data_IF_518695591509
#
_entry.id   IF_518695591509
#
_cell.length_a   1.000
_cell.length_b   1.000
_cell.length_c   1.000
_cell.angle_alpha   90.00
_cell.angle_beta   90.00
_cell.angle_gamma   90.00
#
_symmetry.space_group_name_H-M   'P 1'
#
loop_
_entity.id
_entity.type
_entity.pdbx_description
1 polymer ?
#
# COMPACT_ATOMS: atom_id res chain seq x y z
N UNK A 1 13.90 10.02 6.23
CA UNK A 1 13.20 9.78 5.27
C UNK A 1 11.91 9.54 5.62
N UNK A 2 10.49 10.45 5.74
CA UNK A 2 9.43 9.71 6.62
C UNK A 2 8.67 9.03 5.04
N UNK A 3 8.00 7.87 5.25
CA UNK A 3 7.25 7.11 4.46
C UNK A 3 5.92 6.70 4.71
N UNK A 4 5.46 6.44 4.10
CA UNK A 4 3.65 6.07 4.42
C UNK A 4 3.60 4.73 3.46
N UNK A 5 3.37 3.19 3.76
CA UNK A 5 2.70 2.45 3.06
C UNK A 5 1.54 2.10 3.30
N UNK A 6 0.62 2.30 2.51
CA UNK A 6 -0.81 1.58 2.71
C UNK A 6 -1.23 0.49 2.22
N UNK A 7 -1.40 -0.60 3.32
CA UNK A 7 -1.78 -1.84 3.46
C UNK A 7 -2.82 -2.73 3.06
N UNK A 8 -3.30 -3.37 2.99
CA UNK A 8 -4.61 -3.83 2.19
C UNK A 8 -4.18 -5.59 3.32
N UNK A 9 -5.66 -5.67 3.85
CA UNK A 9 -5.39 -7.22 4.77
C UNK A 9 -6.33 -7.91 3.67
N UNK A 10 -5.75 -9.18 3.53
CA UNK A 10 -6.25 -9.86 2.09
C UNK A 10 -6.13 -11.32 2.49
N UNK A 11 -7.42 -12.46 2.56
CA UNK A 11 -6.95 -14.03 2.48
C UNK A 11 -5.54 -14.80 2.29
N UNK A 12 -4.89 -15.14 3.25
CA UNK A 12 -3.64 -15.91 2.88
C UNK A 12 -4.05 -16.74 1.37
N UNK A 13 -3.05 -16.66 0.25
CA UNK A 13 -3.03 -16.88 -0.95
C UNK A 13 -3.07 -18.76 -0.89
N UNK A 14 -3.09 -18.85 -0.17
CA UNK A 14 -2.94 -20.43 0.14
C UNK A 14 -4.53 -21.11 0.31
N UNK A 15 -5.20 -20.21 0.80
CA UNK A 15 -6.68 -20.06 1.68
C UNK A 15 -7.59 -20.60 0.45
N UNK A 16 -8.32 -21.85 0.28
CA UNK A 16 -9.80 -22.42 -0.01
C UNK A 16 -10.64 -21.55 0.24
N UNK A 17 -10.83 -20.54 -0.42
CA UNK A 17 -12.35 -19.40 -0.55
C UNK A 17 -13.23 -20.24 -0.43
N UNK A 18 -14.20 -19.99 0.13
CA UNK A 18 -15.81 -19.89 -0.01
C UNK A 18 -16.62 -19.07 0.27
N UNK A 19 -17.82 -19.54 -0.60
CA UNK A 19 -18.71 -18.40 -0.60
C UNK A 19 -19.33 -18.30 0.74
N UNK A 20 -19.88 -17.45 1.21
CA UNK A 20 -20.58 -16.92 2.66
C UNK A 20 -21.94 -17.28 2.04
N UNK A 21 -22.93 -16.75 3.87
CA UNK A 21 -24.05 -16.63 3.35
C UNK A 21 -25.54 -15.81 2.47
N UNK A 22 -23.81 -14.50 2.47
CA UNK A 22 -24.91 -13.32 2.15
C UNK A 22 -24.50 -13.96 0.59
N UNK A 23 -23.80 -14.95 -0.19
CA UNK A 23 -23.57 -14.98 -1.32
C UNK A 23 -22.79 -13.92 -2.05
N UNK A 24 -21.82 -12.61 -1.60
CA UNK A 24 -21.59 -11.69 -1.92
C UNK A 24 -20.29 -11.34 -0.90
N UNK A 25 -19.98 -12.04 -0.07
CA UNK A 25 -18.57 -12.05 0.93
C UNK A 25 -18.34 -13.75 1.20
N UNK A 26 -16.61 -13.21 1.32
CA UNK A 26 -16.47 -14.94 1.54
C UNK A 26 -16.72 -15.31 3.34
N UNK A 27 -17.30 -16.71 4.00
CA UNK A 27 -17.10 -17.39 4.63
C UNK A 27 -15.62 -17.34 5.14
N UNK A 28 -15.48 -16.56 6.67
CA UNK A 28 -14.23 -16.27 7.06
C UNK A 28 -13.88 -17.57 7.84
N UNK A 29 -14.74 -18.45 7.78
CA UNK A 29 -14.73 -19.59 8.55
C UNK A 29 -12.96 -20.50 8.28
N UNK A 30 -11.87 -20.55 9.36
CA UNK A 30 -10.42 -21.56 8.67
C UNK A 30 -9.82 -20.22 7.71
N UNK A 31 -10.50 -19.42 7.65
CA UNK A 31 -9.28 -18.33 6.85
C UNK A 31 -8.20 -17.76 7.31
N UNK A 32 -6.95 -17.32 7.24
CA UNK A 32 -6.25 -16.97 7.69
C UNK A 32 -5.76 -15.52 6.77
N UNK A 33 -5.56 -14.82 7.54
CA UNK A 33 -5.47 -13.15 6.68
C UNK A 33 -4.45 -12.74 6.92
N UNK A 34 -3.31 -11.94 6.08
CA UNK A 34 -2.69 -11.50 6.27
C UNK A 34 -2.35 -10.75 5.56
N UNK A 35 -0.74 -9.32 5.95
CA UNK A 35 -0.60 -8.56 4.85
C UNK A 35 -0.79 -8.96 2.92
N UNK A 36 -1.07 -8.09 2.15
CA UNK A 36 -0.81 -8.55 0.84
C UNK A 36 0.22 -8.72 0.40
N UNK A 37 1.31 -9.58 0.00
CA UNK A 37 2.19 -9.97 -0.67
C UNK A 37 2.54 -8.90 -1.49
N UNK A 38 2.28 -7.88 -2.14
CA UNK A 38 2.73 -6.94 -2.84
C UNK A 38 3.28 -6.16 -2.07
N UNK A 39 1.89 -5.82 -0.70
CA UNK A 39 2.47 -5.01 0.42
C UNK A 39 3.40 -5.22 0.70
N UNK A 40 3.84 -6.18 1.30
CA UNK A 40 5.08 -6.45 2.08
C UNK A 40 6.26 -6.29 1.06
N UNK A 41 6.01 -6.13 0.07
CA UNK A 41 7.03 -5.64 -1.08
C UNK A 41 7.38 -3.67 -0.40
N UNK A 42 6.14 -3.02 -0.82
CA UNK A 42 6.24 -1.85 -0.70
C UNK A 42 6.84 -1.39 0.98
N UNK A 43 6.17 -2.56 1.89
CA UNK A 43 7.05 -2.22 3.45
C UNK A 43 8.25 -2.31 3.18
N UNK A 44 9.15 -3.19 2.56
CA UNK A 44 10.64 -3.31 2.61
C UNK A 44 11.28 -2.19 1.75
N UNK A 45 10.79 -2.04 0.65
CA UNK A 45 11.42 -0.60 -0.16
C UNK A 45 11.16 0.54 0.60
N UNK A 46 9.68 0.65 1.53
CA UNK A 46 10.34 2.27 2.80
C UNK A 46 11.39 1.70 3.72
N UNK A 47 11.54 0.80 4.17
CA UNK A 47 12.04 0.23 5.22
C UNK A 47 13.90 0.94 4.45
N UNK A 48 13.99 0.07 3.42
CA UNK A 48 15.83 0.41 2.45
C UNK A 48 15.31 2.03 2.24
N UNK A 49 14.40 3.00 2.31
CA UNK A 49 14.48 3.97 1.39
C UNK A 49 14.55 5.16 3.03
N UNK A 50 14.39 4.36 4.73
CA UNK A 50 14.41 5.00 5.68
C UNK A 50 16.01 4.80 6.19
N UNK A 51 16.57 4.00 5.53
CA UNK A 51 17.75 3.15 6.26
C UNK A 51 18.91 3.96 4.96
N UNK A 52 18.14 4.18 3.98
CA UNK A 52 19.39 4.84 2.69
C UNK A 52 19.30 6.76 3.21
N UNK A 53 18.42 7.22 4.02
CA UNK A 53 18.10 8.51 4.39
C UNK A 53 19.13 8.64 5.46
N UNK A 54 19.12 7.73 6.45
CA UNK A 54 19.74 8.09 7.94
C UNK A 54 18.53 8.03 8.92
N UNK A 55 17.86 8.69 8.38
CA UNK A 55 16.73 9.08 9.26
C UNK A 55 15.33 9.13 8.80
N UNK A 56 13.88 8.95 9.81
CA UNK A 56 13.13 9.25 9.28
C UNK A 56 12.29 7.90 10.05
N UNK A 57 10.40 7.75 9.36
CA UNK A 57 9.49 6.88 9.93
C UNK A 57 8.81 6.38 9.00
N UNK A 58 8.57 4.84 9.22
CA UNK A 58 7.98 4.00 8.14
C UNK A 58 6.61 3.90 8.62
N UNK A 59 5.28 5.05 8.60
CA UNK A 59 4.06 4.58 8.76
C UNK A 59 3.00 3.80 8.07
N UNK A 60 2.57 2.89 8.37
CA UNK A 60 1.60 1.89 8.02
C UNK A 60 0.23 2.49 7.84
N UNK A 61 -0.67 2.36 7.34
CA UNK A 61 -2.46 3.07 7.21
C UNK A 61 -3.30 1.68 6.50
N UNK A 62 -3.86 1.29 6.72
CA UNK A 62 -4.77 0.44 6.45
C UNK A 62 -5.99 0.75 6.48
N UNK A 63 -7.50 0.88 5.72
CA UNK A 63 -8.75 0.62 5.86
C UNK A 63 -9.21 -0.43 6.53
N UNK A 64 -10.04 -0.72 6.97
CA UNK A 64 -10.47 -1.73 7.04
C UNK A 64 -11.53 -2.21 9.01
N UNK A 65 -11.83 -3.22 9.42
CA UNK A 65 -12.56 -3.62 10.21
C UNK A 65 -11.63 -3.52 11.43
N UNK A 66 -11.92 -3.89 12.71
CA UNK A 66 -11.24 -4.35 13.60
C UNK A 66 -9.80 -4.75 14.06
N UNK A 67 -10.24 -6.25 12.84
CA UNK A 67 -9.94 -7.72 12.49
C UNK A 67 -8.22 -7.02 11.70
N UNK A 68 -8.54 -6.44 11.07
CA UNK A 68 -6.98 -5.41 10.19
C UNK A 68 -6.15 -4.94 11.25
N UNK A 69 -6.36 -4.98 12.31
CA UNK A 69 -5.01 -4.93 13.30
C UNK A 69 -4.15 -5.41 13.79
N UNK A 70 -4.34 -7.03 13.37
CA UNK A 70 -3.54 -7.64 13.20
C UNK A 70 -2.73 -7.93 11.63
N UNK A 71 -3.25 -7.47 10.86
CA UNK A 71 -2.17 -7.15 9.88
C UNK A 71 -1.33 -5.94 9.86
N UNK A 72 -2.11 -4.97 10.73
CA UNK A 72 -0.69 -3.99 11.20
C UNK A 72 0.09 -4.16 12.19
N UNK A 73 -0.18 -4.84 13.10
CA UNK A 73 1.17 -5.79 13.69
C UNK A 73 2.02 -6.51 12.91
N UNK A 74 1.68 -7.51 12.40
CA UNK A 74 2.51 -8.44 11.53
C UNK A 74 3.40 -7.41 10.39
N UNK A 75 2.84 -5.92 9.72
CA UNK A 75 3.71 -5.20 9.41
C UNK A 75 4.68 -4.54 10.47
N UNK A 76 4.45 -4.19 11.66
CA UNK A 76 5.17 -3.44 12.49
C UNK A 76 5.91 -4.64 12.93
N UNK A 77 6.36 -5.67 12.68
CA UNK A 77 7.02 -6.80 13.20
C UNK A 77 7.91 -6.91 11.67
N UNK A 78 7.62 -6.91 10.45
CA UNK A 78 8.40 -6.04 9.42
C UNK A 78 9.41 -5.60 9.65
N UNK A 79 9.12 -4.72 10.47
CA UNK A 79 9.97 -3.21 10.89
C UNK A 79 9.23 -1.78 10.83
N UNK A 80 7.94 -1.45 10.28
CA UNK A 80 7.30 -0.83 10.35
C UNK A 80 7.43 0.33 11.75
N UNK A 81 7.90 1.79 12.11
CA UNK A 81 7.61 2.19 13.19
C UNK A 81 6.14 2.38 13.78
N UNK A 82 5.08 2.45 13.04
CA UNK A 82 4.13 2.96 13.76
C UNK A 82 3.14 2.23 12.68
N UNK A 83 1.59 2.62 13.04
CA UNK A 83 0.57 2.38 12.09
C UNK A 83 -0.66 2.40 12.89
N UNK A 84 -1.50 3.03 11.63
CA UNK A 84 -2.67 3.36 11.86
C UNK A 84 -4.09 2.33 11.11
N UNK A 85 -5.14 2.50 11.82
CA UNK A 85 -6.60 1.76 11.26
C UNK A 85 -7.07 3.03 11.04
N UNK A 86 -7.94 3.04 9.85
CA UNK A 86 -8.82 3.66 9.51
C UNK A 86 -9.93 2.64 9.53
N UNK A 87 -10.80 2.61 10.78
CA UNK A 87 -12.12 2.33 10.91
C UNK A 87 -13.09 2.44 10.39
N UNK A 88 -13.82 1.39 9.59
CA UNK A 88 -14.86 1.04 8.73
C UNK A 88 -14.99 -0.20 8.05
N UNK A 89 -15.73 0.21 7.35
CA UNK A 89 -16.24 -1.48 6.45
C UNK A 89 -15.79 -0.90 5.01
N UNK A 90 -15.26 -2.43 4.49
CA UNK A 90 -13.81 -1.97 3.09
C UNK A 90 -15.25 -2.05 2.15
N UNK A 91 -15.23 -1.34 1.27
CA UNK A 91 -16.25 -2.01 -0.27
C UNK A 91 -15.41 -2.14 -1.09
N UNK A 92 -15.73 -3.02 -1.74
CA UNK A 92 -15.02 -3.96 -3.35
C UNK A 92 -15.08 -2.15 -4.15
N UNK A 93 -15.06 -1.04 -3.79
CA UNK A 93 -15.18 0.28 -4.66
C UNK A 93 -13.30 1.12 -4.50
N UNK A 94 -12.53 1.13 -5.27
CA UNK A 94 -11.39 1.39 -5.10
C UNK A 94 -11.15 2.79 -4.95
N UNK A 95 -12.20 3.58 -5.37
CA UNK A 95 -11.95 5.15 -5.37
C UNK A 95 -12.63 5.69 -4.03
N UNK A 96 -13.59 4.53 -3.47
CA UNK A 96 -14.02 4.72 -1.95
C UNK A 96 -12.89 4.34 -1.20
N UNK A 97 -12.53 3.74 -1.18
CA UNK A 97 -11.08 3.26 -0.25
C UNK A 97 -10.20 4.32 -0.47
N UNK A 98 -9.70 4.56 -1.60
CA UNK A 98 -9.10 6.18 -2.34
C UNK A 98 -8.94 6.98 -1.34
N UNK A 99 -10.34 7.47 -1.17
CA UNK A 99 -11.15 9.06 -0.55
C UNK A 99 -10.80 8.70 0.64
N UNK A 100 -11.38 7.36 1.26
CA UNK A 100 -10.73 7.68 2.68
C UNK A 100 -8.95 7.64 2.70
N UNK A 101 -8.61 7.04 2.39
CA UNK A 101 -6.93 7.07 2.80
C UNK A 101 -6.46 8.55 2.19
N UNK A 102 -7.03 8.93 1.36
CA UNK A 102 -6.47 10.66 1.17
C UNK A 102 -6.90 11.52 2.09
N UNK A 103 -8.30 11.46 2.75
CA UNK A 103 -8.40 11.99 4.06
C UNK A 103 -7.51 12.44 5.30
N UNK A 104 -6.78 10.76 5.30
CA UNK A 104 -5.91 10.70 6.55
C UNK A 104 -4.44 11.24 5.97
N UNK A 105 -4.08 11.29 4.49
CA UNK A 105 -2.79 11.63 4.30
C UNK A 105 -2.78 13.23 3.55
N UNK A 106 -3.83 13.22 3.82
CA UNK A 106 -3.79 15.08 3.85
C UNK A 106 -2.97 15.74 4.69
N UNK A 107 -1.81 16.31 4.19
CA UNK A 107 -0.80 17.47 5.11
C UNK A 107 -0.52 16.43 5.89
N UNK A 108 0.09 15.39 5.38
CA UNK A 108 1.01 14.33 5.72
C UNK A 108 2.34 14.39 5.92
N UNK A 109 2.95 14.74 6.65
CA UNK A 109 4.71 15.06 6.24
C UNK A 109 5.64 13.42 5.81
N UNK A 110 4.96 13.59 4.73
CA UNK A 110 5.84 12.15 4.37
C UNK A 110 5.73 12.71 2.60
N UNK A 111 7.19 12.74 2.22
CA UNK A 111 7.30 12.94 0.99
C UNK A 111 7.35 11.14 -0.18
N UNK A 112 7.48 10.29 0.23
CA UNK A 112 6.93 9.09 -0.07
C UNK A 112 5.47 7.96 0.03
N UNK A 113 4.85 8.38 -0.74
CA UNK A 113 3.45 6.86 0.01
C UNK A 113 3.59 6.04 -0.95
N UNK A 114 4.36 4.44 -0.62
CA UNK A 114 4.33 3.41 -1.45
C UNK A 114 2.49 2.50 -1.21
N UNK A 115 2.38 1.56 -1.89
CA UNK A 115 1.50 0.93 -2.02
C UNK A 115 1.72 -0.75 -3.06
N UNK A 116 1.61 -1.74 -2.74
CA UNK A 116 1.96 -2.78 -3.62
C UNK A 116 0.93 -2.64 -4.99
N UNK A 117 1.64 -3.31 -5.89
CA UNK A 117 0.87 -2.63 -7.18
C UNK A 117 -0.45 -3.11 -7.68
N UNK A 118 -0.99 -4.30 -6.46
CA UNK A 118 -2.22 -4.69 -7.05
C UNK A 118 -2.51 -5.43 -4.94
N UNK A 119 -3.94 -5.89 -5.01
CA UNK A 119 -4.06 -6.37 -4.04
C UNK A 119 -4.10 -8.25 -4.11
N UNK A 120 -3.53 -9.15 -3.66
CA UNK A 120 -4.01 -10.58 -3.97
C UNK A 120 -5.05 -11.01 -4.11
N UNK A 121 -6.24 -10.44 -3.75
CA UNK A 121 -7.61 -11.06 -3.39
C UNK A 121 -8.61 -10.48 -4.83
N UNK A 122 -8.33 -9.31 -5.23
CA UNK A 122 -9.25 -8.48 -6.49
C UNK A 122 -8.32 -7.99 -7.44
N UNK A 123 -6.90 -7.90 -7.05
CA UNK A 123 -6.29 -7.21 -8.52
C UNK A 123 -6.39 -6.14 -9.07
N UNK A 124 -6.93 -5.13 -8.52
CA UNK A 124 -7.74 -3.83 -9.18
C UNK A 124 -6.78 -2.83 -10.23
N UNK A 125 -5.52 -3.01 -8.92
CA UNK A 125 -4.72 -2.01 -9.39
C UNK A 125 -4.96 -0.60 -9.27
N UNK A 126 -6.34 0.16 -8.77
CA UNK A 126 -6.80 1.11 -9.25
C UNK A 126 -6.67 2.30 -7.93
N UNK A 127 -6.30 1.84 -6.53
CA UNK A 127 -6.33 2.98 -5.31
C UNK A 127 -5.03 3.73 -5.40
N UNK A 128 -3.97 2.95 -5.61
CA UNK A 128 -2.57 3.85 -6.07
C UNK A 128 -2.77 5.03 -6.86
N UNK A 129 -3.44 5.16 -8.14
CA UNK A 129 -3.52 5.94 -9.60
C UNK A 129 -4.35 6.97 -8.28
N UNK A 130 -5.65 6.50 -8.27
CA UNK A 130 -6.76 7.08 -7.47
C UNK A 130 -6.11 8.44 -6.53
N UNK A 131 -5.24 7.34 -5.68
CA UNK A 131 -4.62 8.09 -3.93
C UNK A 131 -4.06 9.30 -4.95
N UNK A 132 -3.38 9.09 -5.73
CA UNK A 132 -2.27 10.10 -6.14
C UNK A 132 -3.00 10.96 -6.59
N UNK A 133 -4.19 11.23 -7.82
CA UNK A 133 -4.89 11.85 -8.29
C UNK A 133 -5.63 12.64 -7.24
N UNK A 134 -6.00 12.32 -6.01
CA UNK A 134 -6.70 12.55 -4.86
C UNK A 134 -5.92 14.23 -4.23
N UNK A 135 -4.53 13.28 -4.02
CA UNK A 135 -4.02 13.83 -3.12
C UNK A 135 -2.44 15.19 -4.26
N UNK A 136 -3.50 15.19 -5.18
CA UNK A 136 -2.48 15.94 -6.59
C UNK A 136 -1.19 15.43 -6.10
N UNK A 137 -0.55 14.49 -6.42
CA UNK A 137 1.23 13.64 -5.84
C UNK A 137 1.31 13.43 -7.48
N UNK A 138 2.16 13.67 -8.41
CA UNK A 138 2.68 12.43 -9.45
C UNK A 138 2.51 11.09 -8.90
N UNK A 139 2.17 10.20 -9.63
CA UNK A 139 1.94 8.84 -9.64
C UNK A 139 2.43 7.85 -10.12
N UNK A 140 3.83 6.69 -10.07
CA UNK A 140 4.04 5.79 -11.17
C UNK A 140 3.58 4.22 -10.48
N UNK A 141 3.33 3.83 -11.54
CA UNK A 141 2.72 2.88 -11.23
C UNK A 141 3.22 1.54 -11.71
N UNK A 142 3.41 0.36 -11.14
CA UNK A 142 3.78 -0.70 -11.62
C UNK A 142 5.48 -1.07 -11.65
N UNK A 143 6.04 -0.26 -10.44
CA UNK A 143 7.36 0.00 -10.33
C UNK A 143 8.20 -0.92 -9.73
N UNK A 144 9.36 -1.83 -10.29
CA UNK A 144 10.27 -2.86 -9.85
C UNK A 144 11.18 -2.22 -8.77
N UNK A 145 11.77 -1.16 -8.87
CA UNK A 145 12.48 -0.43 -8.26
C UNK A 145 12.69 1.04 -8.35
N UNK A 146 13.28 1.39 -6.99
CA UNK A 146 13.35 2.98 -7.11
C UNK A 146 14.74 3.40 -6.68
N UNK A 147 14.98 4.65 -6.77
CA UNK A 147 15.75 5.63 -6.09
C UNK A 147 15.74 6.71 -5.81
N UNK A 148 15.82 7.51 -4.96
CA UNK A 148 15.82 8.77 -4.18
C UNK A 148 16.96 9.59 -4.38
N UNK A 149 17.04 10.68 -4.89
CA UNK A 149 17.44 11.77 -4.72
C UNK A 149 17.33 13.39 -5.41
N UNK A 150 17.69 14.01 -4.62
CA UNK A 150 17.57 15.71 -5.31
C UNK A 150 16.37 16.06 -4.93
N UNK A 151 14.94 15.54 -4.46
CA UNK A 151 13.82 15.89 -4.23
C UNK A 151 12.97 15.35 -5.53
N UNK A 152 13.54 13.95 -5.96
CA UNK A 152 13.09 12.98 -7.07
C UNK A 152 12.99 11.82 -6.59
N UNK A 153 12.65 11.35 -6.97
CA UNK A 153 11.64 10.14 -7.04
C UNK A 153 12.34 9.19 -8.35
N UNK A 154 13.21 8.42 -8.96
CA UNK A 154 13.76 7.99 -10.22
C UNK A 154 13.22 6.13 -10.02
N UNK A 155 12.13 5.85 -10.76
CA UNK A 155 11.24 4.72 -10.97
C UNK A 155 11.47 3.98 -12.48
N UNK A 156 11.92 2.21 -11.54
CA UNK A 156 12.10 1.16 -13.13
C UNK A 156 11.18 0.60 -13.22
N UNK A 157 10.54 0.54 -14.18
CA UNK A 157 8.91 -0.53 -14.73
C UNK A 157 9.44 -1.36 -15.65
N UNK A 158 9.20 -2.23 -15.58
CA UNK A 158 9.02 -3.56 -16.15
C UNK A 158 8.60 -3.45 -17.46
N UNK A 159 8.33 -3.30 -18.63
CA UNK A 159 7.36 -3.41 -20.18
C UNK A 159 7.61 -4.41 -20.64
N UNK A 160 6.73 -4.79 -21.82
CA UNK A 160 7.64 -5.53 -22.65
C UNK A 160 8.04 -4.76 -23.75
N UNK A 161 9.32 -6.06 -23.61
CA UNK A 161 10.67 -5.59 -24.31
C UNK A 161 11.63 -4.13 -23.62
N UNK A 162 11.35 -4.27 -22.83
CA UNK A 162 12.47 -3.38 -22.02
C UNK A 162 12.23 -2.91 -20.60
N UNK A 163 12.77 -1.47 -20.14
CA UNK A 163 12.47 -0.76 -18.97
C UNK A 163 12.71 0.46 -18.93
N UNK A 164 11.12 0.89 -18.63
CA UNK A 164 10.52 2.54 -18.84
C UNK A 164 11.91 2.77 -17.04
N UNK A 165 12.17 3.92 -17.47
CA UNK A 165 12.35 5.01 -16.33
C UNK A 165 11.79 5.99 -16.42
N UNK A 166 10.88 6.35 -15.32
CA UNK A 166 10.31 7.82 -14.73
C UNK A 166 10.74 8.25 -13.58
N UNK A 167 10.88 9.38 -14.31
CA UNK A 167 10.91 10.59 -12.81
C UNK A 167 9.96 11.06 -12.24
N UNK A 168 9.69 11.28 -11.04
CA UNK A 168 8.83 12.06 -10.45
C UNK A 168 9.00 12.95 -9.35
N UNK A 169 8.65 13.62 -9.01
CA UNK A 169 8.82 15.27 -7.91
C UNK A 169 8.30 14.48 -7.01
N UNK A 170 8.84 15.09 -5.76
CA UNK A 170 8.48 14.69 -4.79
C UNK A 170 7.80 15.48 -4.05
N UNK A 171 6.48 15.28 -3.15
CA UNK A 171 5.58 14.17 -2.99
C UNK A 171 5.04 13.83 -3.69
N UNK A 172 5.51 12.07 -3.66
CA UNK A 172 4.88 11.12 -4.90
C UNK A 172 3.99 10.23 -4.46
N UNK A 173 3.56 9.36 -5.33
CA UNK A 173 2.64 8.29 -4.93
C UNK A 173 3.23 7.18 -5.96
N UNK A 174 3.94 5.84 -5.33
CA UNK A 174 4.50 5.07 -6.14
C UNK A 174 4.05 3.16 -5.84
#
# INVERSE_FOLDING_TARGET
MNVIVCVKRVPDTETRIRTGESGIDIDPTGVKFIVSPYDEFAIEAALRAKEAAGEGEVKLVSFGDVATQETLRAGLAIGADAAVLLKGQPTADGLATAKVLAAELEGADAPLVLLGVKAADDDQQQVGPMLGTLLRRPTVTGVSSFEIGDGVVTCHREVEGGVEVVEARLPAVV
#
